data_IF_171518901896
#
_entry.id   IF_171518901896
#
_cell.length_a   1.000
_cell.length_b   1.000
_cell.length_c   1.000
_cell.angle_alpha   90.00
_cell.angle_beta   90.00
_cell.angle_gamma   90.00
#
_symmetry.space_group_name_H-M   'P 1'
#
loop_
_entity.id
_entity.type
_entity.pdbx_description
1 polymer ?
#
# COMPACT_ATOMS: atom_id res chain seq x y z
N UNK A 1 27.29 0.60 5.07
CA UNK A 1 27.29 0.51 3.10
C UNK A 1 28.36 -0.76 2.92
N UNK A 2 27.65 -1.36 2.32
CA UNK A 2 28.18 -2.41 1.69
C UNK A 2 28.78 -2.22 0.22
N UNK A 3 29.40 -2.32 -0.20
CA UNK A 3 30.27 -2.19 -1.59
C UNK A 3 29.34 -3.49 -2.35
N UNK A 4 29.25 -3.37 -3.92
CA UNK A 4 28.79 -4.57 -4.88
C UNK A 4 29.56 -4.07 -6.24
N UNK A 5 30.04 -4.67 -6.82
CA UNK A 5 30.47 -4.34 -8.07
C UNK A 5 29.62 -5.36 -9.02
N UNK A 6 29.54 -4.70 -10.05
CA UNK A 6 28.73 -5.21 -11.20
C UNK A 6 29.16 -5.08 -12.47
N UNK A 7 29.25 -5.70 -13.38
CA UNK A 7 29.60 -5.31 -15.09
C UNK A 7 28.30 -4.74 -15.51
N UNK A 8 28.35 -3.84 -15.82
CA UNK A 8 27.09 -2.70 -16.46
C UNK A 8 27.51 -3.07 -17.71
N UNK A 9 26.32 -2.98 -18.72
CA UNK A 9 26.15 -2.72 -20.29
C UNK A 9 26.63 -1.16 -20.66
N UNK A 10 27.49 -0.73 -21.27
CA UNK A 10 28.60 0.54 -21.75
C UNK A 10 27.11 1.40 -21.66
N UNK A 11 25.63 1.64 -22.42
CA UNK A 11 24.96 2.19 -22.51
C UNK A 11 24.38 2.74 -21.27
N UNK A 12 23.64 1.81 -19.95
CA UNK A 12 23.20 1.86 -19.02
C UNK A 12 24.40 2.83 -18.29
N UNK A 13 25.73 2.38 -18.67
CA UNK A 13 26.92 3.70 -17.74
C UNK A 13 26.58 5.09 -18.46
N UNK A 14 26.61 4.83 -19.81
CA UNK A 14 26.23 6.72 -20.34
C UNK A 14 24.98 7.22 -19.87
N UNK A 15 23.75 6.07 -20.18
CA UNK A 15 22.67 7.01 -19.36
C UNK A 15 22.87 7.57 -17.81
N UNK A 16 23.47 6.74 -16.44
CA UNK A 16 23.76 6.78 -15.26
C UNK A 16 24.44 7.80 -15.33
N UNK A 17 25.65 8.11 -16.08
CA UNK A 17 26.59 9.80 -16.07
C UNK A 17 25.55 10.78 -17.03
N UNK A 18 25.13 11.21 -17.55
CA UNK A 18 24.13 11.79 -18.12
C UNK A 18 22.82 12.05 -17.00
N UNK A 19 22.42 10.98 -16.16
CA UNK A 19 21.54 11.84 -15.39
C UNK A 19 21.96 12.10 -14.14
N UNK A 20 23.12 11.65 -13.89
CA UNK A 20 24.14 12.24 -12.66
C UNK A 20 24.51 13.63 -12.76
N UNK A 21 25.26 13.99 -14.33
CA UNK A 21 24.97 15.39 -14.81
C UNK A 21 23.52 15.87 -14.70
N UNK A 22 22.81 15.65 -14.81
CA UNK A 22 21.43 16.02 -14.39
C UNK A 22 21.07 17.10 -13.55
N UNK A 23 21.60 16.19 -12.65
CA UNK A 23 20.56 16.04 -11.24
C UNK A 23 21.85 16.39 -10.56
N UNK A 24 22.46 16.22 -10.76
CA UNK A 24 23.91 16.78 -10.21
C UNK A 24 24.36 15.85 -8.37
N UNK A 25 24.00 14.43 -8.71
CA UNK A 25 23.93 13.41 -7.56
C UNK A 25 24.90 12.72 -8.00
N UNK A 26 25.98 11.66 -7.28
CA UNK A 26 26.50 10.96 -7.47
C UNK A 26 25.75 9.56 -8.40
N UNK A 27 27.02 9.02 -9.39
CA UNK A 27 26.48 7.89 -9.65
C UNK A 27 26.19 6.58 -8.88
N UNK A 28 26.64 6.59 -7.94
CA UNK A 28 26.04 5.65 -6.89
C UNK A 28 24.98 6.26 -5.95
N UNK A 29 24.49 7.51 -6.09
CA UNK A 29 23.07 7.40 -5.72
C UNK A 29 21.92 7.09 -6.69
N UNK A 30 22.30 7.57 -7.85
CA UNK A 30 21.60 7.22 -8.66
C UNK A 30 21.36 5.88 -9.12
N UNK A 31 22.19 4.92 -9.24
CA UNK A 31 22.18 3.56 -9.18
C UNK A 31 21.43 2.71 -7.57
N UNK A 32 21.52 3.66 -6.52
CA UNK A 32 20.61 3.23 -5.46
C UNK A 32 19.34 3.79 -5.55
N UNK A 33 18.94 4.63 -6.42
CA UNK A 33 17.51 4.95 -6.29
C UNK A 33 16.74 4.35 -7.36
N UNK A 34 17.36 4.16 -8.57
CA UNK A 34 16.61 3.46 -9.50
C UNK A 34 16.44 1.87 -9.14
N UNK A 35 17.82 1.16 -8.47
CA UNK A 35 17.29 -0.08 -7.40
C UNK A 35 16.57 -0.27 -6.60
N UNK A 36 16.55 1.03 -5.93
CA UNK A 36 15.61 0.92 -4.55
C UNK A 36 13.80 1.04 -5.15
N UNK A 37 13.76 1.91 -6.53
CA UNK A 37 12.35 2.38 -7.26
C UNK A 37 12.25 1.08 -7.58
N UNK A 38 12.81 0.02 -8.32
CA UNK A 38 12.63 -1.49 -8.74
C UNK A 38 11.85 -2.02 -7.34
N UNK A 39 12.37 -2.19 -6.59
CA UNK A 39 12.18 -2.74 -5.65
C UNK A 39 10.62 -2.26 -4.81
N UNK A 40 10.29 -0.77 -5.07
CA UNK A 40 8.98 -0.20 -4.73
C UNK A 40 8.24 -0.52 -5.70
N UNK A 41 8.19 -0.63 -6.91
CA UNK A 41 7.32 -1.02 -8.25
C UNK A 41 6.62 -2.00 -8.30
N UNK A 42 7.93 -3.11 -7.86
CA UNK A 42 7.23 -4.73 -7.56
C UNK A 42 6.56 -4.60 -6.23
N UNK A 43 6.79 -3.84 -5.35
CA UNK A 43 5.60 -3.57 -4.18
C UNK A 43 3.73 -3.73 -4.86
N UNK A 44 3.25 -4.50 -4.89
CA UNK A 44 2.07 -4.63 -5.05
C UNK A 44 1.43 -3.44 -4.48
N UNK A 45 0.91 -2.24 -5.47
CA UNK A 45 0.33 -1.24 -5.08
C UNK A 45 -0.89 -1.60 -3.83
N UNK A 46 -0.91 -1.08 -2.30
CA UNK A 46 -1.77 -1.62 -1.86
C UNK A 46 -3.07 -0.99 -2.58
N UNK A 47 -4.16 -1.72 -2.38
CA UNK A 47 -5.61 -1.48 -3.13
C UNK A 47 -6.70 -1.08 -2.00
N UNK A 48 -7.76 -0.51 -2.26
CA UNK A 48 -8.26 0.46 -0.79
C UNK A 48 -8.74 -0.46 0.10
N UNK A 49 -8.75 -1.93 -0.23
CA UNK A 49 -9.25 -3.19 0.45
C UNK A 49 -7.88 -3.79 1.50
N UNK A 50 -6.92 -3.38 1.19
CA UNK A 50 -5.57 -3.52 2.08
C UNK A 50 -5.31 -2.58 3.27
N UNK A 51 -6.28 -1.18 2.95
CA UNK A 51 -5.98 -0.26 3.83
C UNK A 51 -7.49 -0.39 4.96
N UNK A 52 -8.36 -1.38 4.71
CA UNK A 52 -9.60 -2.01 5.77
C UNK A 52 -9.03 -3.26 6.34
N UNK A 53 -8.21 -3.70 6.09
CA UNK A 53 -7.95 -5.11 6.25
C UNK A 53 -7.94 -6.00 7.91
N UNK A 54 -7.30 -4.61 8.09
CA UNK A 54 -7.53 -5.04 9.69
C UNK A 54 -9.18 -4.77 10.47
N UNK A 55 -10.12 -4.18 9.53
CA UNK A 55 -11.16 -3.82 10.08
C UNK A 55 -12.29 -5.39 9.90
N UNK A 56 -11.63 -5.71 8.93
CA UNK A 56 -12.11 -7.12 8.40
C UNK A 56 -12.57 -8.42 9.40
N UNK A 57 -13.40 -8.55 9.99
CA UNK A 57 -13.50 -9.52 11.11
C UNK A 57 -13.03 -8.76 12.81
N UNK A 58 -13.01 -7.63 12.40
CA UNK A 58 -12.84 -6.91 14.11
C UNK A 58 -14.00 -7.29 14.66
N UNK A 59 -14.73 -7.72 14.60
CA UNK A 59 -16.30 -7.67 15.42
C UNK A 59 -16.76 -9.17 15.58
N UNK A 60 -16.46 -10.02 16.88
CA UNK A 60 -16.99 -11.69 17.30
C UNK A 60 -18.38 -11.14 17.51
N UNK A 61 -18.82 -12.13 17.68
CA UNK A 61 -20.21 -12.55 18.03
C UNK A 61 -21.04 -12.13 17.00
N UNK A 62 -21.26 -11.39 16.07
CA UNK A 62 -22.37 -11.52 15.17
C UNK A 62 -23.06 -12.34 14.51
N UNK A 63 -23.98 -12.16 14.17
CA UNK A 63 -24.89 -13.48 13.14
C UNK A 63 -24.56 -13.23 11.98
N UNK A 64 -24.21 -14.25 11.43
CA UNK A 64 -23.41 -14.26 9.96
C UNK A 64 -24.47 -13.81 9.22
N UNK A 65 -25.64 -13.12 9.18
CA UNK A 65 -26.03 -12.39 8.07
C UNK A 65 -26.96 -11.27 8.99
N UNK A 66 -26.52 -10.42 8.68
CA UNK A 66 -26.80 -9.01 9.17
C UNK A 66 -27.78 -8.39 7.99
N UNK A 67 -27.27 -8.88 6.87
CA UNK A 67 -28.05 -8.39 5.73
C UNK A 67 -29.52 -8.82 5.12
N UNK A 68 -29.65 -10.21 5.44
CA UNK A 68 -30.98 -10.79 5.08
C UNK A 68 -31.81 -9.94 5.81
N UNK A 69 -31.69 -10.00 7.21
CA UNK A 69 -32.12 -9.92 8.84
C UNK A 69 -32.25 -8.43 9.11
N UNK A 70 -31.59 -7.17 8.67
CA UNK A 70 -31.70 -6.32 8.80
C UNK A 70 -32.71 -5.37 9.77
N UNK A 71 -33.77 -5.64 9.26
CA UNK A 71 -35.37 -4.92 9.71
C UNK A 71 -35.62 -5.78 11.03
N UNK A 72 -35.17 -7.03 11.46
CA UNK A 72 -35.28 -7.73 12.37
C UNK A 72 -34.23 -7.18 13.64
N UNK A 73 -33.04 -7.40 13.27
CA UNK A 73 -32.11 -6.72 14.26
C UNK A 73 -32.41 -5.48 14.66
N UNK A 74 -32.26 -4.15 13.91
CA UNK A 74 -32.71 -2.99 14.03
C UNK A 74 -33.99 -2.94 15.10
N UNK A 75 -34.97 -3.06 14.62
CA UNK A 75 -36.54 -3.34 15.32
C UNK A 75 -35.27 -4.28 17.13
N UNK A 76 -35.28 -5.20 17.08
CA UNK A 76 -34.93 -5.62 18.08
C UNK A 76 -33.63 -5.19 19.25
N UNK A 77 -33.31 -4.06 18.25
CA UNK A 77 -32.06 -3.44 18.69
C UNK A 77 -32.83 -1.71 19.29
N UNK A 78 -33.75 -1.57 19.33
CA UNK A 78 -34.31 -0.32 19.50
C UNK A 78 -34.53 0.65 18.65
N UNK A 79 -33.63 0.39 17.72
CA UNK A 79 -33.15 1.27 16.82
C UNK A 79 -34.07 2.11 15.98
N UNK A 80 -34.28 3.51 15.90
CA UNK A 80 -35.26 4.43 15.51
C UNK A 80 -36.19 4.58 16.32
N UNK A 81 -36.27 4.24 17.34
CA UNK A 81 -37.27 4.55 18.38
C UNK A 81 -37.34 6.20 18.79
N UNK A 82 -38.58 6.71 18.30
CA UNK A 82 -38.55 8.87 19.15
C UNK A 82 -38.00 8.64 20.91
N UNK A 83 -37.57 9.14 21.47
CA UNK A 83 -36.98 8.95 22.77
C UNK A 83 -38.51 10.16 22.94
N UNK A 84 -39.47 9.31 23.59
CA UNK A 84 -40.74 10.16 24.52
C UNK A 84 -39.75 10.36 25.84
N UNK A 85 -39.06 11.69 25.44
CA UNK A 85 -38.93 12.79 26.73
C UNK A 85 -40.57 12.95 27.63
#
# INVERSE_FOLDING_TARGET
MKTLTVRLPEQLVSEIEHESRQRRCSKSDIVRERLQSIGRSTKRRPTPLDGIADLIGSVDGLPADLSARKKHYLRSKGYGQKRSS
#
